data_IF_578669761205
#
_entry.id   IF_578669761205
#
_cell.length_a   1.000
_cell.length_b   1.000
_cell.length_c   1.000
_cell.angle_alpha   90.00
_cell.angle_beta   90.00
_cell.angle_gamma   90.00
#
_symmetry.space_group_name_H-M   'P 1'
#
loop_
_entity.id
_entity.type
_entity.pdbx_description
1 polymer ?
#
# COMPACT_ATOMS: atom_id res chain seq x y z
N UNK A 1 -27.18 10.72 11.36
CA UNK A 1 -28.03 10.27 9.90
C UNK A 1 -28.06 8.93 9.38
N UNK A 2 -28.39 8.00 8.26
CA UNK A 2 -28.12 7.02 8.09
C UNK A 2 -26.59 6.05 7.60
N UNK A 3 -26.02 7.44 7.19
CA UNK A 3 -24.45 7.38 6.33
C UNK A 3 -24.05 6.89 7.98
N UNK A 4 -24.38 7.52 9.17
CA UNK A 4 -23.32 7.36 10.33
C UNK A 4 -23.70 5.64 10.82
N UNK A 5 -24.88 5.36 11.06
CA UNK A 5 -25.88 4.12 10.95
C UNK A 5 -25.10 3.13 9.95
N UNK A 6 -24.90 3.55 8.97
CA UNK A 6 -24.58 2.36 8.13
C UNK A 6 -22.73 2.03 8.52
N UNK A 7 -21.90 3.08 8.74
CA UNK A 7 -20.58 3.02 9.49
C UNK A 7 -20.56 2.09 10.52
N UNK A 8 -21.48 2.93 11.86
CA UNK A 8 -21.52 2.30 13.43
C UNK A 8 -21.94 0.26 12.83
N UNK A 9 -22.68 0.14 11.89
CA UNK A 9 -23.54 -1.27 11.57
C UNK A 9 -21.80 -1.95 11.11
N UNK A 10 -21.30 -1.49 10.62
CA UNK A 10 -19.86 -1.94 9.70
C UNK A 10 -18.75 -2.28 10.35
N UNK A 11 -18.72 -0.56 11.47
CA UNK A 11 -17.67 -1.39 12.43
C UNK A 11 -17.77 -2.12 12.89
N UNK A 12 -19.21 -2.39 13.90
CA UNK A 12 -19.29 -2.98 14.94
C UNK A 12 -19.56 -4.74 14.66
N UNK A 13 -18.97 -4.77 13.40
CA UNK A 13 -19.63 -6.04 13.17
C UNK A 13 -18.03 -6.84 12.46
N UNK A 14 -18.42 -8.28 13.04
CA UNK A 14 -16.78 -9.31 12.54
C UNK A 14 -17.42 -10.27 11.75
N UNK A 15 -18.15 -9.81 10.39
CA UNK A 15 -18.41 -10.34 9.52
C UNK A 15 -18.30 -9.99 8.23
N UNK A 16 -18.50 -10.52 7.09
CA UNK A 16 -17.94 -10.00 5.94
C UNK A 16 -18.92 -8.95 5.17
N UNK A 17 -18.45 -7.85 4.68
CA UNK A 17 -19.31 -6.97 3.63
C UNK A 17 -19.50 -7.15 2.10
N UNK A 18 -20.94 -7.93 2.29
CA UNK A 18 -21.21 -8.38 1.05
C UNK A 18 -21.54 -7.38 -0.17
N UNK A 19 -21.59 -7.27 -1.08
CA UNK A 19 -21.67 -5.89 -2.08
C UNK A 19 -22.09 -7.17 -3.11
N UNK A 20 -23.75 -6.07 -3.33
CA UNK A 20 -24.43 -7.06 -4.55
C UNK A 20 -24.86 -5.69 -5.32
N UNK A 21 -24.93 -5.92 -7.01
CA UNK A 21 -25.43 -5.04 -7.66
C UNK A 21 -25.61 -5.84 -9.27
N UNK A 22 -26.14 -5.18 -9.85
CA UNK A 22 -26.33 -5.60 -11.37
C UNK A 22 -25.82 -4.83 -12.72
N UNK A 23 -25.38 -5.17 -13.43
CA UNK A 23 -24.99 -4.01 -14.45
C UNK A 23 -23.77 -3.40 -14.21
N UNK A 24 -23.89 -2.11 -14.36
CA UNK A 24 -23.02 -1.13 -14.28
C UNK A 24 -22.90 -0.98 -12.51
N UNK A 25 -23.99 -0.95 -11.83
CA UNK A 25 -24.42 -1.27 -10.18
C UNK A 25 -23.23 -1.52 -10.08
N UNK A 26 -23.52 -2.95 -10.63
CA UNK A 26 -22.42 -4.57 -9.90
C UNK A 26 -21.16 -4.46 -10.25
N UNK A 27 -20.19 -3.89 -11.29
CA UNK A 27 -19.67 -2.73 -11.58
C UNK A 27 -18.99 -2.06 -10.44
N UNK A 28 -19.60 -0.91 -10.53
CA UNK A 28 -19.07 -0.15 -8.98
C UNK A 28 -19.10 -1.00 -7.79
N UNK A 29 -19.99 -1.90 -7.65
CA UNK A 29 -20.36 -2.58 -6.12
C UNK A 29 -18.93 -3.75 -6.29
N UNK A 30 -18.11 -3.65 -7.53
CA UNK A 30 -16.79 -5.15 -7.31
C UNK A 30 -15.71 -3.54 -7.08
N UNK A 31 -16.02 -2.75 -7.44
CA UNK A 31 -14.65 -1.64 -6.71
C UNK A 31 -14.94 -1.42 -5.62
N UNK A 32 -15.85 -1.01 -5.02
CA UNK A 32 -16.42 -0.51 -3.72
C UNK A 32 -15.99 -1.90 -2.86
N UNK A 33 -16.14 -3.36 -3.28
CA UNK A 33 -15.62 -4.42 -1.95
C UNK A 33 -14.58 -4.16 -2.44
N UNK A 34 -13.91 -4.15 -3.43
CA UNK A 34 -12.13 -4.32 -3.39
C UNK A 34 -11.34 -2.96 -2.77
N UNK A 35 -12.11 -1.67 -2.69
CA UNK A 35 -12.00 -0.36 -1.53
C UNK A 35 -11.83 -1.31 -0.29
N UNK A 36 -12.99 -1.26 -0.08
CA UNK A 36 -13.38 -1.90 1.76
C UNK A 36 -12.28 -2.76 2.05
N UNK A 37 -11.98 -3.99 1.29
CA UNK A 37 -11.33 -5.13 1.50
C UNK A 37 -9.76 -4.46 1.59
N UNK A 38 -9.01 -3.73 0.56
CA UNK A 38 -7.95 -2.92 0.57
C UNK A 38 -7.58 -1.84 1.91
N UNK A 39 -8.88 -1.42 2.19
CA UNK A 39 -8.99 -0.73 3.81
C UNK A 39 -9.33 -0.86 5.35
N UNK A 40 -9.09 -2.19 4.74
CA UNK A 40 -9.12 -3.11 6.22
C UNK A 40 -10.74 -3.61 6.85
N UNK A 41 -11.95 -3.55 5.98
CA UNK A 41 -12.79 -4.18 5.88
C UNK A 41 -12.81 -5.60 5.30
N UNK A 42 -12.83 -6.92 5.79
CA UNK A 42 -12.98 -7.37 4.77
C UNK A 42 -14.91 -7.79 3.57
N UNK A 43 -14.21 -8.07 2.44
CA UNK A 43 -15.45 -7.68 1.57
C UNK A 43 -15.74 -8.41 0.48
N UNK A 44 -16.66 -9.01 -0.08
CA UNK A 44 -16.67 -9.38 -1.17
C UNK A 44 -17.93 -9.32 -2.38
N UNK A 45 -17.71 -9.15 -3.63
CA UNK A 45 -18.59 -8.62 -4.56
C UNK A 45 -19.91 -10.14 -4.75
N UNK A 46 -21.05 -10.32 -4.99
CA UNK A 46 -21.95 -11.07 -5.04
C UNK A 46 -22.87 -11.22 -6.38
N UNK A 47 -22.69 -11.09 -7.60
CA UNK A 47 -23.24 -11.23 -8.65
C UNK A 47 -24.93 -11.67 -8.24
N UNK A 48 -26.11 -10.80 -8.84
CA UNK A 48 -27.35 -11.19 -8.28
C UNK A 48 -27.28 -12.55 -8.90
N UNK A 49 -27.22 -12.89 -10.26
CA UNK A 49 -27.51 -14.21 -10.97
C UNK A 49 -27.19 -14.96 -10.85
N UNK A 50 -25.81 -15.10 -10.38
CA UNK A 50 -24.82 -16.50 -9.96
C UNK A 50 -25.32 -16.51 -8.33
N UNK A 51 -25.88 -15.01 -7.50
CA UNK A 51 -26.35 -15.38 -6.59
C UNK A 51 -27.95 -16.69 -6.42
N UNK A 52 -28.37 -16.45 -7.07
CA UNK A 52 -29.32 -17.17 -7.77
C UNK A 52 -29.35 -18.48 -8.24
N UNK A 53 -28.50 -19.01 -8.57
CA UNK A 53 -27.86 -20.21 -9.00
C UNK A 53 -26.27 -21.04 -7.80
N UNK A 54 -26.36 -20.35 -6.57
CA UNK A 54 -25.63 -21.17 -5.69
C UNK A 54 -24.70 -20.44 -5.00
N UNK A 55 -24.33 -19.13 -5.38
CA UNK A 55 -23.30 -18.46 -5.24
C UNK A 55 -23.89 -17.74 -3.63
N UNK A 56 -25.17 -17.70 -3.54
CA UNK A 56 -25.44 -17.16 -2.38
C UNK A 56 -25.40 -17.88 -1.25
N UNK A 57 -24.24 -18.90 -1.15
CA UNK A 57 -23.98 -19.63 0.00
C UNK A 57 -22.78 -19.35 0.76
N UNK A 58 -21.95 -17.94 0.00
CA UNK A 58 -21.23 -17.43 0.68
C UNK A 58 -21.48 -16.48 1.79
N UNK A 59 -23.47 -15.93 1.78
CA UNK A 59 -23.80 -15.48 2.60
C UNK A 59 -23.83 -16.06 3.95
N UNK A 60 -23.79 -15.22 5.12
CA UNK A 60 -23.49 -15.53 6.44
C UNK A 60 -24.39 -15.13 7.43
N UNK A 61 -24.69 -16.09 8.37
CA UNK A 61 -25.42 -14.86 9.03
C UNK A 61 -24.90 -14.07 9.93
N UNK A 62 -25.30 -12.82 10.71
CA UNK A 62 -24.43 -11.80 10.49
C UNK A 62 -23.34 -11.01 9.57
N UNK A 63 -23.51 -11.47 8.34
CA UNK A 63 -22.85 -10.63 7.23
C UNK A 63 -23.99 -9.79 6.98
N UNK A 64 -23.16 -8.23 6.66
CA UNK A 64 -23.40 -6.81 6.23
C UNK A 64 -24.06 -7.11 4.66
N UNK A 65 -25.17 -6.78 4.10
CA UNK A 65 -25.51 -6.78 2.74
C UNK A 65 -25.35 -5.40 1.61
N UNK A 66 -24.92 -4.85 1.15
CA UNK A 66 -25.39 -3.58 0.56
C UNK A 66 -26.14 -4.03 -0.92
N UNK A 67 -26.90 -3.72 -0.57
CA UNK A 67 -27.66 -3.80 -2.22
C UNK A 67 -27.29 -2.30 -2.98
N UNK A 68 -27.07 -2.82 -4.57
CA UNK A 68 -26.83 -1.35 -5.19
C UNK A 68 -27.88 -1.40 -6.38
N UNK A 69 -28.84 -0.11 -6.16
CA UNK A 69 -29.65 0.12 -7.72
C UNK A 69 -30.02 1.01 -7.60
N UNK A 70 -29.75 1.81 -8.72
CA UNK A 70 -30.52 3.50 -8.78
C UNK A 70 -31.99 3.24 -8.67
N UNK A 71 -32.64 2.51 -9.41
CA UNK A 71 -33.79 2.42 -8.92
C UNK A 71 -34.80 1.75 -7.99
N UNK A 72 -33.67 1.52 -7.19
CA UNK A 72 -34.00 0.83 -6.19
C UNK A 72 -35.20 -1.07 -6.48
N UNK A 73 -35.65 -1.26 -8.14
CA UNK A 73 -36.18 -2.13 -8.01
C UNK A 73 -35.83 -2.68 -9.74
N UNK A 74 -34.55 -3.01 -9.52
CA UNK A 74 -33.84 -4.09 -10.50
C UNK A 74 -34.26 -5.92 -9.88
N UNK A 75 -34.46 -6.69 -10.78
CA UNK A 75 -35.71 -7.60 -10.70
C UNK A 75 -34.30 -8.44 -10.02
N UNK A 76 -33.52 -8.81 -10.47
CA UNK A 76 -32.53 -9.81 -9.89
C UNK A 76 -32.17 -9.53 -8.28
N UNK A 77 -31.72 -8.20 -8.24
CA UNK A 77 -31.45 -7.84 -6.87
C UNK A 77 -32.55 -7.87 -5.52
N UNK A 78 -33.77 -7.85 -6.54
CA UNK A 78 -35.37 -7.94 -5.37
C UNK A 78 -35.83 -9.00 -5.23
N UNK A 79 -35.68 -10.14 -6.30
CA UNK A 79 -35.40 -11.80 -5.85
C UNK A 79 -34.95 -12.01 -5.03
N UNK A 80 -33.66 -11.41 -4.55
CA UNK A 80 -33.03 -12.32 -3.43
C UNK A 80 -33.47 -11.76 -1.67
N UNK A 81 -34.02 -10.86 -2.25
CA UNK A 81 -34.32 -10.02 -0.59
C UNK A 81 -34.74 -10.82 0.05
N UNK A 82 -36.02 -12.08 0.05
CA UNK A 82 -36.29 -13.22 0.66
C UNK A 82 -35.46 -14.31 1.23
N UNK A 83 -34.45 -14.82 0.41
CA UNK A 83 -33.26 -15.26 0.68
C UNK A 83 -32.22 -14.47 1.76
N UNK A 84 -32.13 -12.79 1.39
CA UNK A 84 -31.22 -12.28 2.21
C UNK A 84 -31.71 -12.32 3.79
N UNK A 85 -33.31 -11.89 4.15
CA UNK A 85 -34.00 -11.79 5.22
C UNK A 85 -34.78 -13.13 5.79
N UNK A 86 -34.49 -13.99 5.17
CA UNK A 86 -34.40 -15.70 5.96
C UNK A 86 -32.92 -16.22 6.59
N UNK A 87 -31.43 -15.58 5.93
CA UNK A 87 -30.45 -15.57 6.51
C UNK A 87 -30.22 -14.45 7.67
N UNK A 88 -31.28 -13.49 8.43
CA UNK A 88 -31.02 -12.35 9.41
C UNK A 88 -29.57 -11.55 9.18
N UNK A 89 -29.61 -11.66 7.42
CA UNK A 89 -28.33 -10.36 7.37
C UNK A 89 -28.84 -9.11 7.84
N UNK A 90 -27.76 -8.15 7.91
CA UNK A 90 -28.02 -6.73 8.19
C UNK A 90 -28.13 -6.40 6.56
N UNK A 91 -29.13 -5.39 6.25
CA UNK A 91 -29.57 -4.91 4.68
C UNK A 91 -29.31 -3.51 4.79
N UNK A 92 -28.20 -3.36 3.83
CA UNK A 92 -28.33 -1.59 2.99
C UNK A 92 -28.32 -1.52 1.92
N UNK A 93 -29.33 -0.47 1.66
CA UNK A 93 -29.80 0.00 0.23
C UNK A 93 -29.05 1.26 0.24
N UNK A 94 -28.14 0.86 -1.08
CA UNK A 94 -27.70 2.31 -1.54
C UNK A 94 -28.49 2.07 -3.12
N UNK A 95 -29.32 3.82 -2.83
CA UNK A 95 -30.05 3.52 -3.43
C UNK A 95 -30.67 5.32 -4.38
N UNK A 96 -31.00 5.26 -5.63
CA UNK A 96 -31.54 6.89 -6.11
C UNK A 96 -32.94 6.61 -5.44
N UNK A 97 -33.86 5.78 -5.04
CA UNK A 97 -35.30 5.62 -4.88
C UNK A 97 -35.31 5.29 -3.49
N UNK A 98 -35.65 6.24 -2.58
CA UNK A 98 -35.62 5.59 -1.00
C UNK A 98 -36.69 4.79 -0.85
N UNK A 99 -37.83 4.90 -1.44
CA UNK A 99 -39.27 4.34 -1.45
C UNK A 99 -39.13 3.37 -2.07
N UNK A 100 -38.03 2.67 -3.31
CA UNK A 100 -37.88 2.23 -3.79
C UNK A 100 -38.57 0.09 -2.83
N UNK A 101 -38.83 -0.73 -3.48
CA UNK A 101 -38.64 -2.31 -3.24
C UNK A 101 -37.45 -2.69 -1.90
N UNK A 102 -35.93 -1.97 -2.51
CA UNK A 102 -34.65 -2.12 -1.94
C UNK A 102 -34.80 -1.17 -0.71
N UNK A 103 -35.14 -0.15 -1.07
CA UNK A 103 -35.58 0.91 0.37
C UNK A 103 -35.85 0.99 1.36
N UNK A 104 -37.13 -0.19 0.93
CA UNK A 104 -38.30 -0.93 2.09
C UNK A 104 -37.77 -1.83 2.64
N UNK A 105 -37.18 -2.87 1.94
CA UNK A 105 -36.77 -4.27 2.46
C UNK A 105 -35.57 -3.77 3.96
N UNK A 106 -34.76 -3.04 3.38
CA UNK A 106 -33.62 -2.69 4.02
C UNK A 106 -33.76 -2.16 5.74
N UNK A 107 -32.93 -2.32 6.26
CA UNK A 107 -32.49 -1.56 7.95
C UNK A 107 -32.26 -0.59 7.38
N UNK A 108 -31.12 -0.24 6.53
CA UNK A 108 -30.85 1.18 6.01
C UNK A 108 -30.59 1.55 5.12
N UNK A 109 -30.93 3.41 4.81
CA UNK A 109 -30.89 3.32 3.36
C UNK A 109 -30.07 4.40 2.87
N UNK A 110 -29.02 4.18 2.03
CA UNK A 110 -28.06 5.37 1.79
C UNK A 110 -28.60 5.53 0.43
N UNK A 111 -29.37 7.10 0.39
CA UNK A 111 -29.77 7.93 -0.47
C UNK A 111 -28.68 8.49 -1.38
N UNK A 112 -29.37 7.57 -2.55
CA UNK A 112 -27.73 8.18 -3.76
C UNK A 112 -28.46 8.95 -5.30
N UNK A 113 -29.94 9.40 -4.50
CA UNK A 113 -30.90 10.69 -5.52
C UNK A 113 -29.73 11.20 -6.67
N UNK A 114 -30.37 11.19 -7.99
CA UNK A 114 -30.00 12.31 -8.73
C UNK A 114 -30.65 13.07 -9.46
N UNK A 115 -30.79 14.28 -10.17
CA UNK A 115 -31.57 14.92 -10.78
C UNK A 115 -31.91 14.32 -11.92
N UNK A 116 -30.65 13.87 -12.87
CA UNK A 116 -30.34 13.29 -14.25
C UNK A 116 -29.11 12.93 -14.44
N UNK A 117 -29.52 11.85 -15.60
CA UNK A 117 -27.82 11.51 -15.81
C UNK A 117 -27.06 12.02 -16.51
N UNK A 118 -25.76 12.51 -16.73
CA UNK A 118 -25.14 12.91 -17.70
C UNK A 118 -25.32 12.98 -19.16
N UNK A 119 -25.87 11.75 -19.57
CA UNK A 119 -26.10 11.00 -20.60
C UNK A 119 -27.14 12.45 -21.41
N UNK A 120 -27.04 12.76 -22.57
CA UNK A 120 -27.94 13.68 -23.23
C UNK A 120 -29.60 13.08 -23.60
N UNK A 121 -29.26 11.56 -23.64
CA UNK A 121 -30.82 10.88 -23.52
C UNK A 121 -31.34 10.30 -21.95
N UNK A 122 -30.15 10.96 -21.30
CA UNK A 122 -30.79 10.46 -19.59
C UNK A 122 -31.17 8.85 -19.40
N UNK A 123 -30.59 8.34 -20.65
CA UNK A 123 -30.93 6.98 -20.41
C UNK A 123 -29.25 5.85 -19.27
N UNK A 124 -28.34 6.61 -20.49
CA UNK A 124 -27.02 5.58 -19.88
C UNK A 124 -26.25 6.17 -18.68
N UNK A 125 -26.05 4.89 -17.68
CA UNK A 125 -25.96 5.20 -16.26
C UNK A 125 -24.46 5.89 -16.15
N UNK A 126 -24.30 7.21 -15.40
CA UNK A 126 -23.13 8.29 -15.39
C UNK A 126 -23.52 8.69 -14.00
N UNK A 127 -24.21 9.73 -13.94
CA UNK A 127 -24.06 10.16 -13.34
C UNK A 127 -24.66 9.43 -11.30
N UNK A 128 -25.25 8.67 -11.63
CA UNK A 128 -25.84 7.69 -10.89
C UNK A 128 -25.12 6.52 -10.31
N UNK A 129 -23.85 6.29 -11.14
CA UNK A 129 -22.69 5.64 -10.92
C UNK A 129 -21.87 6.25 -10.15
N UNK A 130 -21.52 7.44 -10.48
CA UNK A 130 -21.06 8.42 -10.12
C UNK A 130 -21.14 8.46 -8.64
N UNK A 131 -22.56 8.70 -8.36
CA UNK A 131 -23.06 9.10 -7.16
C UNK A 131 -23.12 7.90 -5.95
N UNK A 132 -22.96 6.30 -6.81
CA UNK A 132 -23.08 4.96 -6.36
C UNK A 132 -21.65 5.65 -5.51
N UNK A 133 -20.88 5.36 -6.45
CA UNK A 133 -19.13 5.29 -6.03
C UNK A 133 -18.73 6.18 -5.44
N UNK A 134 -19.70 7.60 -5.02
CA UNK A 134 -18.53 8.20 -3.66
C UNK A 134 -19.08 7.74 -3.01
N UNK A 135 -20.30 8.02 -2.43
CA UNK A 135 -20.85 7.22 -1.39
C UNK A 135 -20.14 5.78 -0.70
N UNK A 136 -20.05 5.02 -1.85
CA UNK A 136 -19.50 3.44 -1.38
C UNK A 136 -17.67 3.96 -0.70
N UNK A 137 -17.36 4.92 -1.39
CA UNK A 137 -15.35 5.39 -1.33
C UNK A 137 -15.75 6.29 -0.07
N UNK A 138 -16.47 7.22 0.23
CA UNK A 138 -16.78 8.15 1.81
C UNK A 138 -17.15 6.44 2.71
N UNK A 139 -17.70 5.99 3.03
CA UNK A 139 -18.31 5.06 3.74
C UNK A 139 -16.58 3.78 4.06
N UNK A 140 -15.78 3.60 3.19
CA UNK A 140 -14.51 2.56 3.27
C UNK A 140 -13.54 4.18 3.99
N UNK A 141 -13.44 5.41 3.63
CA UNK A 141 -12.98 6.20 4.19
C UNK A 141 -13.11 6.32 5.79
N UNK A 142 -14.60 6.48 5.76
CA UNK A 142 -15.42 6.67 7.49
C UNK A 142 -14.79 5.50 8.47
N UNK A 143 -15.00 4.45 7.79
CA UNK A 143 -14.48 2.80 8.30
C UNK A 143 -13.28 2.74 8.65
N UNK A 144 -12.44 3.27 7.57
CA UNK A 144 -10.85 3.86 8.00
C UNK A 144 -10.34 4.10 9.45
N UNK A 145 -11.50 5.62 9.35
CA UNK A 145 -11.09 6.81 10.30
C UNK A 145 -11.56 5.71 11.32
N UNK A 146 -12.51 5.35 11.66
CA UNK A 146 -13.15 5.22 12.91
C UNK A 146 -12.39 3.86 13.56
N UNK A 147 -11.47 2.88 13.00
CA UNK A 147 -11.08 1.62 12.74
C UNK A 147 -9.47 2.19 13.49
N UNK A 148 -9.35 3.57 13.41
CA UNK A 148 -7.93 4.08 13.11
C UNK A 148 -6.84 3.32 12.26
N UNK A 149 -7.33 3.11 10.86
CA UNK A 149 -6.30 2.46 10.42
C UNK A 149 -5.23 3.45 9.28
N UNK A 150 -4.19 2.37 9.55
CA UNK A 150 -2.72 3.13 9.65
C UNK A 150 -2.24 2.71 8.39
N UNK A 151 -0.92 3.46 7.54
CA UNK A 151 -0.58 3.37 6.71
C UNK A 151 0.33 1.96 6.92
N UNK A 152 0.67 1.55 7.93
CA UNK A 152 1.31 0.10 8.23
C UNK A 152 0.13 -1.17 7.71
N UNK A 153 -1.22 -0.54 8.07
CA UNK A 153 -2.16 -1.50 8.10
C UNK A 153 -2.60 -1.60 6.11
N UNK A 154 -2.55 -0.28 5.55
CA UNK A 154 -2.32 -0.60 4.27
C UNK A 154 -1.28 -1.36 3.42
N UNK A 155 0.00 -1.23 3.87
CA UNK A 155 0.91 -1.84 3.48
C UNK A 155 0.85 -3.53 3.49
N UNK A 156 0.13 -4.10 4.42
CA UNK A 156 -0.05 -5.47 4.95
C UNK A 156 -1.06 -5.75 3.84
N UNK A 157 -2.38 -5.00 2.97
CA UNK A 157 -3.00 -5.16 2.28
C UNK A 157 -1.96 -4.88 0.63
N UNK A 158 -1.02 -4.62 1.04
CA UNK A 158 -0.16 -3.80 -0.45
C UNK A 158 0.81 -4.47 -0.76
N UNK A 159 1.03 -5.60 -0.45
CA UNK A 159 2.73 -6.01 0.25
C UNK A 159 3.44 -5.84 -1.60
N UNK A 160 3.27 -5.66 -2.35
CA UNK A 160 3.94 -5.80 -3.44
C UNK A 160 4.29 -4.29 -4.09
N UNK A 161 3.37 -3.28 -3.69
CA UNK A 161 3.47 -2.03 -3.73
C UNK A 161 4.86 -1.33 -3.14
N UNK A 162 5.56 -0.24 -3.91
CA UNK A 162 6.17 0.80 -3.61
C UNK A 162 5.76 0.92 -1.99
N UNK A 163 4.82 1.22 -1.37
CA UNK A 163 4.76 1.70 -0.09
C UNK A 163 4.53 0.23 0.61
N UNK A 164 4.00 -0.67 0.25
CA UNK A 164 4.50 -2.34 1.01
C UNK A 164 5.81 -2.37 1.19
N UNK A 165 6.90 -2.10 0.24
CA UNK A 165 8.07 -2.89 0.53
C UNK A 165 8.55 -1.53 1.37
N UNK A 166 8.12 -0.49 0.91
CA UNK A 166 8.84 0.53 2.22
C UNK A 166 8.14 0.95 3.26
N UNK A 167 7.44 -0.24 3.62
CA UNK A 167 6.43 -0.03 5.66
C UNK A 167 6.93 -1.86 5.80
N UNK A 168 6.65 -2.61 4.84
CA UNK A 168 7.15 -4.26 5.65
C UNK A 168 8.39 -4.50 5.15
N UNK A 169 9.44 -4.15 4.62
CA UNK A 169 10.99 -4.84 4.50
C UNK A 169 11.70 -4.06 5.78
N UNK A 170 12.86 -4.60 5.59
CA UNK A 170 14.10 -3.98 6.86
C UNK A 170 15.21 -3.59 5.65
N UNK A 171 16.55 -3.06 6.40
CA UNK A 171 17.49 -2.85 5.92
C UNK A 171 18.27 -4.28 5.20
N UNK A 172 18.13 -5.34 6.61
CA UNK A 172 18.69 -6.41 6.07
C UNK A 172 18.14 -7.37 4.88
N UNK A 173 17.09 -7.08 4.31
CA UNK A 173 16.23 -7.80 3.16
C UNK A 173 16.65 -7.09 1.50
N UNK A 174 17.55 -6.01 1.52
CA UNK A 174 17.86 -5.06 0.80
C UNK A 174 19.30 -4.86 0.66
N UNK A 175 20.15 -5.04 1.67
CA UNK A 175 21.61 -4.89 1.50
C UNK A 175 22.53 -5.75 1.04
N UNK A 176 23.28 -5.30 0.23
CA UNK A 176 24.63 -6.13 -0.42
C UNK A 176 25.19 -6.65 0.61
N UNK A 177 25.26 -8.07 0.75
CA UNK A 177 26.04 -8.89 1.85
C UNK A 177 27.40 -9.14 1.88
N UNK A 178 27.25 -9.76 0.21
CA UNK A 178 28.47 -10.45 -0.62
C UNK A 178 29.16 -9.44 -1.50
N UNK A 179 30.73 -9.75 -1.15
CA UNK A 179 32.05 -9.01 -1.82
C UNK A 179 32.19 -8.00 -1.66
N UNK A 180 31.48 -7.52 -0.42
CA UNK A 180 31.91 -6.31 0.01
C UNK A 180 33.14 -5.82 -0.37
N UNK A 181 33.48 -4.47 -1.09
CA UNK A 181 34.94 -3.67 -1.41
C UNK A 181 35.55 -3.62 -0.48
N UNK A 182 35.61 -3.95 0.51
CA UNK A 182 37.05 -3.34 1.63
C UNK A 182 38.61 -3.10 0.57
N UNK A 183 39.17 -2.58 1.30
CA UNK A 183 40.66 -2.27 1.35
C UNK A 183 41.40 -1.80 2.27
N UNK A 184 42.51 -1.85 2.56
CA UNK A 184 43.10 -1.59 3.58
C UNK A 184 43.28 0.00 3.62
N UNK A 185 43.96 0.74 4.85
CA UNK A 185 43.97 2.07 5.02
C UNK A 185 45.17 2.51 4.01
N UNK A 186 46.60 1.97 3.54
CA UNK A 186 47.65 2.10 3.11
C UNK A 186 47.28 1.47 1.62
N UNK A 187 46.23 1.19 1.31
CA UNK A 187 46.11 0.62 -0.43
C UNK A 187 45.97 1.80 -1.23
N UNK A 188 46.47 1.45 -2.50
CA UNK A 188 46.66 2.75 -3.48
C UNK A 188 45.80 2.64 -4.46
N UNK A 189 45.84 3.78 -4.75
CA UNK A 189 44.23 4.51 -5.00
C UNK A 189 44.14 3.36 -6.68
N UNK A 190 44.94 3.12 -7.00
CA UNK A 190 44.69 2.02 -8.40
C UNK A 190 43.32 0.39 -8.14
N UNK A 191 44.39 -0.19 -6.27
CA UNK A 191 43.58 -1.06 -6.13
C UNK A 191 42.50 -0.72 -5.72
N UNK A 192 42.07 0.65 -4.77
CA UNK A 192 40.79 1.40 -4.24
C UNK A 192 39.75 1.16 -5.45
N UNK A 193 40.24 1.95 -6.50
CA UNK A 193 39.23 1.92 -7.88
C UNK A 193 39.08 0.61 -7.99
N UNK A 194 39.87 -0.78 -8.52
CA UNK A 194 39.60 -1.88 -8.87
C UNK A 194 38.55 -2.44 -7.74
N UNK A 195 39.11 -2.41 -6.62
CA UNK A 195 37.75 -2.98 -5.40
C UNK A 195 36.23 -2.19 -5.96
N UNK A 196 36.19 -0.67 -6.32
CA UNK A 196 35.02 -0.04 -5.84
C UNK A 196 34.29 -0.68 -7.42
N UNK A 197 34.99 -1.06 -8.56
CA UNK A 197 34.95 -1.80 -10.01
C UNK A 197 33.98 -3.02 -9.34
N UNK A 198 35.02 -3.67 -8.99
CA UNK A 198 34.23 -5.37 -8.22
C UNK A 198 33.29 -5.33 -7.58
N UNK A 199 33.15 -4.20 -6.65
CA UNK A 199 32.11 -4.38 -5.51
C UNK A 199 30.85 -4.02 -6.17
N UNK A 200 30.78 -3.21 -7.17
CA UNK A 200 29.66 -2.34 -8.52
C UNK A 200 28.78 -1.49 -6.71
N UNK A 201 28.94 -0.78 -5.96
CA UNK A 201 28.46 -0.05 -5.10
C UNK A 201 28.70 1.15 -5.09
N UNK A 202 29.84 1.48 -6.10
CA UNK A 202 30.07 2.91 -6.21
C UNK A 202 31.17 3.99 -4.56
N UNK A 203 31.58 3.01 -3.77
CA UNK A 203 31.99 3.34 -2.74
C UNK A 203 33.31 1.96 -2.63
N UNK A 204 34.38 2.22 -2.13
CA UNK A 204 35.61 1.22 -0.97
C UNK A 204 35.25 1.12 0.65
N UNK A 205 35.06 0.30 0.94
CA UNK A 205 35.26 0.06 2.77
C UNK A 205 36.42 0.01 2.90
N UNK A 206 37.49 1.20 3.90
CA UNK A 206 38.29 1.41 4.27
C UNK A 206 38.93 0.73 5.60
N UNK A 207 39.45 -0.21 5.63
CA UNK A 207 39.26 -1.55 6.98
C UNK A 207 38.69 -3.09 6.18
N UNK A 208 38.37 -3.30 7.67
CA UNK A 208 37.61 -4.95 7.25
C UNK A 208 36.07 -4.62 8.13
N UNK A 209 35.74 -5.57 8.20
CA UNK A 209 33.79 -6.07 8.57
C UNK A 209 34.10 -5.34 10.60
N UNK A 210 35.42 -6.24 11.23
CA UNK A 210 35.14 -5.81 12.43
C UNK A 210 35.78 -4.27 12.88
N UNK A 211 36.56 -3.58 11.88
CA UNK A 211 36.82 -2.26 12.03
C UNK A 211 37.21 -1.63 10.80
N UNK A 212 35.98 -0.59 10.61
CA UNK A 212 35.71 0.34 9.57
C UNK A 212 36.59 1.45 9.74
N UNK A 213 37.16 2.11 9.01
CA UNK A 213 38.07 3.49 9.29
C UNK A 213 37.56 4.47 8.53
N UNK A 214 36.60 4.14 7.51
CA UNK A 214 36.15 4.85 6.60
C UNK A 214 35.50 4.55 5.77
N UNK A 215 35.29 5.55 4.70
CA UNK A 215 34.30 5.35 3.26
C UNK A 215 35.40 5.99 1.93
N UNK A 216 35.21 5.55 0.81
CA UNK A 216 35.57 6.41 0.23
C UNK A 216 34.71 6.38 -1.46
N UNK A 217 33.94 6.88 -1.91
CA UNK A 217 32.87 7.00 -2.98
C UNK A 217 33.52 7.52 -4.30
N UNK A 218 32.74 7.32 -5.46
CA UNK A 218 32.51 7.92 -6.68
C UNK A 218 32.71 9.32 -6.51
N UNK A 219 32.19 9.85 -5.68
CA UNK A 219 32.21 11.63 -5.43
C UNK A 219 33.87 12.53 -4.61
N UNK A 220 34.40 11.39 -3.87
CA UNK A 220 35.41 11.74 -3.13
C UNK A 220 36.90 11.43 -4.35
N UNK A 221 36.24 10.41 -5.05
CA UNK A 221 37.54 10.46 -6.14
C UNK A 221 37.23 11.72 -7.67
N UNK A 222 35.96 11.66 -7.93
CA UNK A 222 35.99 13.30 -8.67
C UNK A 222 36.23 13.95 -7.89
N UNK A 223 36.21 14.66 -6.71
CA UNK A 223 36.40 16.09 -5.98
C UNK A 223 38.26 15.57 -6.04
N UNK A 224 39.53 14.95 -5.80
CA UNK A 224 40.36 14.82 -5.78
C UNK A 224 40.97 15.10 -7.54
N UNK A 225 40.23 14.47 -8.58
CA UNK A 225 40.63 14.92 -9.86
C UNK A 225 40.53 16.10 -9.61
N UNK A 226 39.17 16.97 -9.70
CA UNK A 226 38.92 18.42 -9.94
C UNK A 226 40.08 19.53 -9.10
N UNK A 227 40.69 18.53 -7.60
CA UNK A 227 41.19 19.65 -7.09
C UNK A 227 43.26 19.59 -7.49
N UNK A 228 43.11 18.47 -8.45
CA UNK A 228 44.51 18.26 -9.38
C UNK A 228 45.80 17.39 -8.58
N UNK A 229 44.91 16.45 -7.72
CA UNK A 229 45.73 15.41 -6.69
C UNK A 229 46.25 14.25 -7.75
N UNK A 230 47.35 14.13 -7.40
CA UNK A 230 48.16 12.70 -7.84
C UNK A 230 47.74 11.51 -7.33
N UNK A 231 46.34 11.21 -7.85
CA UNK A 231 45.98 9.56 -7.65
C UNK A 231 47.03 8.50 -7.07
N UNK A 232 47.90 8.89 -8.02
CA UNK A 232 49.34 7.78 -7.93
C UNK A 232 50.59 7.98 -6.61
N UNK A 233 49.47 9.11 -5.90
CA UNK A 233 50.80 9.66 -4.63
C UNK A 233 50.18 9.10 -3.53
N UNK A 234 48.95 9.27 -3.53
CA UNK A 234 47.75 8.80 -2.40
C UNK A 234 47.45 7.21 -2.50
N UNK A 235 46.96 7.06 -1.35
CA UNK A 235 46.10 5.87 -0.23
C UNK A 235 44.94 6.24 -0.04
N UNK A 236 44.19 5.40 0.72
CA UNK A 236 43.35 5.24 0.68
C UNK A 236 42.58 6.15 2.24
N UNK A 237 43.72 6.00 3.66
CA UNK A 237 43.60 6.83 4.15
C UNK A 237 43.66 8.44 4.18
N UNK A 238 43.90 9.05 3.05
CA UNK A 238 44.10 9.96 2.58
C UNK A 238 42.93 10.72 2.29
N UNK A 239 41.85 10.33 1.80
CA UNK A 239 40.86 10.41 0.94
C UNK A 239 39.43 10.02 1.84
N UNK A 240 40.07 8.60 2.38
CA UNK A 240 38.09 8.43 2.75
C UNK A 240 37.69 9.49 3.60
N UNK A 241 36.37 9.00 4.27
CA UNK A 241 35.41 9.80 4.78
C UNK A 241 35.26 9.33 6.01
N UNK A 242 35.94 9.82 7.58
CA UNK A 242 36.34 8.76 8.29
C UNK A 242 34.62 8.40 9.12
N UNK A 243 33.92 9.77 9.17
CA UNK A 243 32.88 9.37 10.05
C UNK A 243 31.60 8.84 8.47
N UNK A 244 31.64 7.11 8.46
CA UNK A 244 30.33 7.50 7.22
C UNK A 244 29.14 7.33 7.76
N UNK A 245 27.97 7.33 7.36
CA UNK A 245 26.80 7.49 7.70
C UNK A 245 26.28 5.64 7.54
N UNK A 246 26.22 5.49 8.37
CA UNK A 246 25.86 4.23 9.50
C UNK A 246 23.83 4.08 9.28
N UNK A 247 23.51 2.67 9.20
CA UNK A 247 21.95 1.79 9.59
C UNK A 247 22.48 0.99 10.35
N UNK A 248 21.12 0.15 11.41
CA UNK A 248 21.46 -1.05 11.67
C UNK A 248 20.64 -2.06 10.82
N UNK A 249 20.60 -2.86 10.50
CA UNK A 249 20.19 -3.91 9.68
C UNK A 249 18.47 -4.08 9.92
N UNK A 250 18.08 -4.07 11.17
CA UNK A 250 17.01 -4.56 11.67
C UNK A 250 15.49 -3.63 11.43
N UNK A 251 16.41 -1.84 11.26
CA UNK A 251 15.46 -0.63 10.80
C UNK A 251 15.14 -0.77 9.26
N UNK A 252 13.90 -0.27 9.27
CA UNK A 252 12.66 0.22 8.29
C UNK A 252 13.24 0.28 7.02
N UNK A 253 13.27 -0.18 5.58
CA UNK A 253 14.02 0.52 4.70
C UNK A 253 13.55 2.05 3.95
N UNK A 254 12.22 2.30 4.67
CA UNK A 254 12.00 3.60 4.57
C UNK A 254 12.20 4.69 5.45
N UNK A 255 12.64 4.14 6.33
CA UNK A 255 13.77 5.14 7.54
C UNK A 255 15.15 5.34 6.63
N UNK A 256 15.56 4.37 5.84
CA UNK A 256 16.99 4.01 5.52
C UNK A 256 17.23 5.16 4.11
N UNK A 257 15.68 4.88 3.36
CA UNK A 257 15.68 5.68 1.71
C UNK A 257 15.53 7.30 2.18
N UNK A 258 14.77 7.78 3.43
CA UNK A 258 14.54 8.86 4.18
C UNK A 258 15.75 9.74 4.35
N UNK A 259 16.78 8.81 5.90
CA UNK A 259 18.01 8.90 6.22
C UNK A 259 18.98 9.32 4.64
N UNK A 260 18.87 8.92 3.60
CA UNK A 260 19.57 8.88 2.56
C UNK A 260 19.48 10.60 1.77
N UNK A 261 18.19 10.72 1.73
CA UNK A 261 17.64 11.65 0.82
C UNK A 261 17.85 13.22 1.75
N UNK A 262 17.69 13.26 3.28
CA UNK A 262 17.92 14.38 4.19
C UNK A 262 19.15 14.76 4.00
N UNK A 263 20.13 13.23 3.86
CA UNK A 263 22.09 13.36 4.14
C UNK A 263 22.21 13.70 2.04
N UNK A 264 21.72 13.80 1.48
CA UNK A 264 22.21 13.41 0.09
C UNK A 264 23.14 12.82 0.15
N UNK A 265 22.84 11.34 -0.21
CA UNK A 265 24.31 10.43 0.09
C UNK A 265 23.12 9.32 -1.02
N UNK A 266 23.66 8.33 -1.31
CA UNK A 266 22.89 7.51 -2.19
C UNK A 266 23.21 6.04 -1.47
N UNK A 267 24.29 6.05 -0.55
CA UNK A 267 24.60 4.70 0.03
C UNK A 267 24.59 4.71 1.66
N UNK A 268 24.08 3.52 2.61
CA UNK A 268 24.54 3.55 3.96
C UNK A 268 24.98 2.27 4.20
N UNK A 269 25.97 2.63 4.86
CA UNK A 269 26.59 1.17 5.71
C UNK A 269 25.68 0.60 6.69
N UNK A 270 25.97 -0.69 6.55
CA UNK A 270 24.86 -1.46 7.51
C UNK A 270 25.77 -2.05 8.44
N UNK A 271 25.57 -1.91 9.57
CA UNK A 271 26.23 -2.33 11.02
C UNK A 271 25.76 -2.88 11.99
N UNK A 272 25.98 -3.70 12.31
CA UNK A 272 25.38 -4.62 13.71
C UNK A 272 25.60 -3.78 15.00
N UNK A 273 25.02 -4.05 15.74
CA UNK A 273 24.96 -3.91 17.42
C UNK A 273 26.31 -3.66 18.14
N UNK A 274 27.37 -4.93 17.30
CA UNK A 274 28.93 -4.89 17.75
C UNK A 274 29.52 -4.29 16.93
N UNK A 275 29.11 -3.11 15.75
CA UNK A 275 30.13 -1.95 15.62
C UNK A 275 30.33 -2.73 14.21
N UNK A 276 30.00 -3.99 13.70
CA UNK A 276 30.73 -4.56 12.66
C UNK A 276 29.98 -4.21 11.25
N UNK A 277 30.54 -4.36 9.92
CA UNK A 277 30.02 -4.07 8.97
C UNK A 277 29.06 -5.57 8.40
N UNK A 278 28.05 -5.29 7.96
CA UNK A 278 27.45 -6.52 7.62
C UNK A 278 26.72 -6.22 6.33
N UNK A 279 26.74 -5.20 5.86
CA UNK A 279 26.46 -4.92 4.47
C UNK A 279 26.53 -3.41 4.02
N UNK A 280 25.69 -3.03 2.78
CA UNK A 280 25.39 -1.69 1.98
C UNK A 280 24.55 -1.61 1.68
N UNK A 281 23.64 -0.34 2.08
CA UNK A 281 22.43 -0.25 1.61
C UNK A 281 22.15 0.91 0.24
N UNK A 282 21.77 0.48 -1.03
CA UNK A 282 21.80 1.59 -1.97
C UNK A 282 20.06 1.79 -2.12
N UNK A 283 19.99 3.67 -2.77
CA UNK A 283 18.66 3.97 -3.37
C UNK A 283 19.07 3.76 -5.13
N UNK A 284 18.30 3.08 -6.06
CA UNK A 284 18.48 3.50 -7.52
C UNK A 284 17.50 4.15 -8.04
#
# INVERSE_FOLDING_TARGET
GAFDAAVSAIADHDGTVIVCGMGKSGLVGRKISATLSSTGTPSVFLHPAEAMHGDLGIVREKDIVILISHSGETDEVVHLLPAFQRRNVTLIALVGRPASSLGRAADIVLNAAIDKEACPLNLAPTTSTLTALVVGDALAIALMDKRGFKAEDFAKTHPGGKLGKKLLTRVSDHMQKDALPFVAADALMSDVIVAMTKGRLGLALVGDAENLDGVITDGDLRRMLVDGRDLSRCVARDIMSATPLTIQPDVNFGEAEEKMTEARVQCLIVMDEAQRVCGVIQIF
#
